data_IF_399079864276
#
_entry.id   IF_399079864276
#
_cell.length_a   1.000
_cell.length_b   1.000
_cell.length_c   1.000
_cell.angle_alpha   90.00
_cell.angle_beta   90.00
_cell.angle_gamma   90.00
#
_symmetry.space_group_name_H-M   'P 1'
#
loop_
_entity.id
_entity.type
_entity.pdbx_description
1 polymer ?
#
# COMPACT_ATOMS: atom_id res chain seq x y z
N UNK A 1 -9.52 -20.35 24.88
CA UNK A 1 -10.11 -19.43 25.74
C UNK A 1 -9.37 -18.20 25.87
N UNK A 2 -9.33 -17.36 24.70
CA UNK A 2 -8.62 -16.35 24.10
C UNK A 2 -9.45 -15.61 23.48
N UNK A 3 -11.01 -15.30 23.74
CA UNK A 3 -12.01 -14.03 23.46
C UNK A 3 -12.00 -13.18 24.16
N UNK A 4 -12.15 -12.16 24.36
CA UNK A 4 -12.85 -10.94 24.75
C UNK A 4 -11.45 -10.21 25.63
N UNK A 5 -10.27 -9.82 24.79
CA UNK A 5 -9.49 -8.44 25.76
C UNK A 5 -9.53 -7.42 24.33
N UNK A 6 -10.45 -7.62 23.45
CA UNK A 6 -10.52 -6.82 22.57
C UNK A 6 -11.54 -4.97 22.78
N UNK A 7 -11.23 -4.65 24.08
CA UNK A 7 -11.78 -3.27 24.65
C UNK A 7 -10.63 -2.27 24.73
N UNK A 8 -11.05 -1.16 23.43
CA UNK A 8 -10.95 0.05 23.23
C UNK A 8 -9.62 0.44 23.83
N UNK A 9 -8.69 -0.03 22.33
CA UNK A 9 -6.96 1.25 22.59
C UNK A 9 -7.56 2.14 22.56
N UNK A 10 -7.59 3.28 22.96
CA UNK A 10 -7.93 4.62 22.47
C UNK A 10 -7.62 5.21 21.54
N UNK A 11 -8.39 5.40 20.71
CA UNK A 11 -7.66 5.91 19.34
C UNK A 11 -6.60 7.01 19.48
N UNK A 12 -5.55 6.86 18.67
CA UNK A 12 -4.14 7.84 18.80
C UNK A 12 -4.84 9.14 18.60
N UNK A 13 -3.78 10.54 19.12
CA UNK A 13 -4.38 11.75 19.00
C UNK A 13 -4.25 11.87 17.25
N UNK A 14 -3.42 11.86 16.73
CA UNK A 14 -3.31 11.66 14.96
C UNK A 14 -5.16 11.19 14.54
N UNK A 15 -5.36 9.64 15.35
CA UNK A 15 -6.52 9.32 14.40
C UNK A 15 -8.48 10.28 14.46
N UNK A 16 -7.94 10.76 16.58
CA UNK A 16 -9.18 11.65 16.64
C UNK A 16 -9.20 12.89 15.95
N UNK A 17 -7.76 13.66 15.66
CA UNK A 17 -8.05 14.80 14.97
C UNK A 17 -8.82 14.75 13.64
N UNK A 18 -8.54 13.54 13.00
CA UNK A 18 -8.42 13.22 11.85
C UNK A 18 -10.38 13.69 11.60
N UNK A 19 -10.93 12.15 12.15
CA UNK A 19 -12.05 11.71 12.15
C UNK A 19 -13.15 13.25 13.18
N UNK A 20 -12.49 13.94 13.87
CA UNK A 20 -13.64 15.13 14.53
C UNK A 20 -13.53 16.01 13.07
N UNK A 21 -12.49 16.34 12.13
CA UNK A 21 -12.53 17.24 11.21
C UNK A 21 -13.59 16.72 10.20
N UNK A 22 -13.33 15.05 10.10
CA UNK A 22 -13.99 14.68 9.31
C UNK A 22 -15.61 14.98 9.06
N UNK A 23 -16.16 15.02 10.80
CA UNK A 23 -17.88 14.72 11.10
C UNK A 23 -17.82 16.53 11.11
N UNK A 24 -16.84 16.96 11.40
CA UNK A 24 -17.32 19.05 11.44
C UNK A 24 -17.57 18.92 9.91
N UNK A 25 -17.97 18.32 8.93
CA UNK A 25 -18.21 18.70 7.37
C UNK A 25 -18.80 17.65 6.63
N UNK A 26 -19.63 16.73 7.46
CA UNK A 26 -20.51 15.60 7.17
C UNK A 26 -22.17 16.71 7.81
N UNK A 27 -22.30 17.87 8.22
CA UNK A 27 -23.35 18.46 8.37
C UNK A 27 -24.57 18.54 7.45
N UNK A 28 -24.27 18.34 6.07
CA UNK A 28 -25.36 18.01 5.09
C UNK A 28 -25.77 17.30 4.75
N UNK A 29 -27.15 16.37 4.94
CA UNK A 29 -27.87 15.30 4.62
C UNK A 29 -28.24 14.74 3.40
N UNK A 30 -27.66 16.02 2.48
CA UNK A 30 -28.07 16.56 1.07
C UNK A 30 -27.28 16.35 0.00
N UNK A 31 -25.92 16.49 0.40
CA UNK A 31 -24.81 16.34 -0.91
C UNK A 31 -23.82 15.03 -0.51
N UNK A 32 -24.13 14.30 -1.81
CA UNK A 32 -22.99 13.03 -2.07
C UNK A 32 -21.94 13.27 -1.22
N UNK A 33 -21.06 12.24 -0.38
CA UNK A 33 -19.98 12.52 0.79
C UNK A 33 -18.45 13.01 -0.04
N UNK A 34 -18.58 12.89 -1.32
CA UNK A 34 -17.78 13.15 -2.66
C UNK A 34 -17.76 13.82 -3.13
N UNK A 35 -19.29 14.77 -3.17
CA UNK A 35 -18.91 16.11 -3.84
C UNK A 35 -19.05 17.49 -3.89
N UNK A 36 -17.84 17.73 -4.42
CA UNK A 36 -17.12 19.46 -4.18
C UNK A 36 -17.77 20.30 -4.79
N UNK A 37 -18.71 21.39 -3.98
CA UNK A 37 -19.33 22.26 -4.60
C UNK A 37 -18.12 24.05 -4.61
N UNK A 38 -16.78 23.48 -4.32
CA UNK A 38 -16.10 24.12 -3.70
C UNK A 38 -14.88 24.79 -4.61
N UNK A 39 -14.70 23.74 -5.73
CA UNK A 39 -13.85 23.38 -6.75
C UNK A 39 -13.97 24.64 -7.83
N UNK A 40 -15.15 24.78 -8.42
CA UNK A 40 -15.35 25.67 -9.46
C UNK A 40 -15.28 27.33 -9.12
N UNK A 41 -15.39 27.52 -7.63
CA UNK A 41 -15.45 28.93 -7.58
C UNK A 41 -13.95 29.04 -7.47
N UNK A 42 -12.93 28.32 -7.38
CA UNK A 42 -11.79 28.55 -7.33
C UNK A 42 -11.00 29.43 -8.23
N UNK A 43 -10.27 30.34 -7.97
CA UNK A 43 -9.45 31.63 -9.03
C UNK A 43 -8.10 30.85 -9.56
N UNK A 44 -7.64 31.09 -10.21
CA UNK A 44 -6.50 30.82 -11.17
C UNK A 44 -5.74 30.98 -10.03
N UNK A 45 -4.88 31.84 -9.39
CA UNK A 45 -4.50 32.11 -8.43
C UNK A 45 -4.24 30.68 -7.23
N UNK A 46 -5.54 30.72 -6.19
CA UNK A 46 -5.91 29.75 -5.90
C UNK A 46 -5.68 28.12 -5.96
N UNK A 47 -5.54 27.76 -7.98
CA UNK A 47 -5.61 26.87 -8.06
C UNK A 47 -3.96 26.53 -8.05
N UNK A 48 -3.27 27.68 -8.44
CA UNK A 48 -1.88 27.72 -8.58
C UNK A 48 -0.68 27.24 -7.49
N UNK A 49 -1.90 28.15 -6.22
CA UNK A 49 -1.26 28.26 -4.90
C UNK A 49 -1.29 26.53 -4.57
N UNK A 50 -2.90 25.92 -4.43
CA UNK A 50 -2.67 24.75 -4.29
C UNK A 50 -2.15 23.91 -4.46
N UNK A 51 -2.06 23.32 -5.88
CA UNK A 51 -0.95 23.01 -6.71
C UNK A 51 0.67 22.42 -5.94
N UNK A 52 0.74 24.08 -5.34
CA UNK A 52 2.40 24.56 -5.54
C UNK A 52 2.28 23.80 -3.73
N UNK A 53 1.70 24.05 -3.16
CA UNK A 53 1.22 23.56 -2.03
C UNK A 53 0.90 22.00 -1.86
N UNK A 54 0.64 21.07 -2.85
CA UNK A 54 0.01 19.52 -3.13
C UNK A 54 1.65 19.25 -3.26
N UNK A 55 2.50 20.08 -4.25
CA UNK A 55 3.53 19.52 -4.54
C UNK A 55 4.75 19.66 -3.61
N UNK A 56 4.70 20.31 -2.64
CA UNK A 56 5.31 20.33 -1.73
C UNK A 56 5.23 19.55 -0.27
N UNK A 57 3.93 19.39 0.05
CA UNK A 57 3.04 18.60 1.03
C UNK A 57 3.69 17.15 0.71
N UNK A 58 3.94 16.45 -0.56
CA UNK A 58 4.32 15.35 -0.49
C UNK A 58 5.47 14.66 -0.85
N UNK A 59 6.37 14.34 0.37
CA UNK A 59 7.45 13.64 0.84
C UNK A 59 8.62 13.10 -0.30
N UNK A 60 9.39 13.15 -0.53
CA UNK A 60 10.83 12.48 -1.48
C UNK A 60 10.88 11.00 -0.65
N UNK A 61 11.19 10.49 -1.45
CA UNK A 61 11.89 9.11 -0.62
C UNK A 61 11.50 8.10 -1.48
N UNK A 62 12.73 6.93 -1.05
CA UNK A 62 11.78 5.60 -1.58
C UNK A 62 11.04 5.02 -0.32
N UNK A 63 11.18 5.10 0.91
CA UNK A 63 10.55 4.19 1.44
C UNK A 63 9.03 4.93 1.35
N UNK A 64 8.79 5.39 0.77
CA UNK A 64 7.14 6.40 0.92
C UNK A 64 6.49 6.14 -0.43
N UNK A 65 5.54 5.13 0.27
CA UNK A 65 4.01 5.13 -0.93
C UNK A 65 3.13 5.60 -0.74
N UNK A 66 2.07 5.89 -1.91
CA UNK A 66 1.27 7.21 -1.87
C UNK A 66 -0.04 6.70 -2.57
N UNK A 67 -1.41 6.83 -1.66
CA UNK A 67 -2.48 6.08 -2.21
C UNK A 67 -3.47 7.31 -2.11
N UNK A 68 -4.12 7.04 -3.31
CA UNK A 68 -5.18 8.15 -3.75
C UNK A 68 -6.21 7.42 -2.97
N UNK A 69 -7.75 7.98 -2.55
CA UNK A 69 -8.81 7.38 -1.83
C UNK A 69 -9.95 8.72 -2.46
N UNK A 70 -11.18 8.39 -3.19
CA UNK A 70 -12.28 9.54 -3.46
C UNK A 70 -13.21 9.33 -2.03
N UNK A 71 -13.73 10.79 -1.53
CA UNK A 71 -14.37 10.58 -0.85
C UNK A 71 -14.05 10.13 0.75
N UNK A 72 -14.94 10.31 1.65
CA UNK A 72 -14.33 9.99 3.41
C UNK A 72 -14.76 8.75 3.97
N UNK A 73 -15.38 8.02 3.25
CA UNK A 73 -15.21 6.65 3.54
C UNK A 73 -14.41 5.77 4.03
N UNK A 74 -13.09 5.73 3.22
CA UNK A 74 -11.91 4.74 3.67
C UNK A 74 -10.85 5.55 4.63
N UNK A 75 -11.04 6.57 4.78
CA UNK A 75 -10.66 8.00 5.84
C UNK A 75 -11.13 7.36 6.94
N UNK A 76 -12.45 7.64 7.24
CA UNK A 76 -13.22 7.12 7.97
C UNK A 76 -13.34 5.99 8.60
N UNK A 77 -12.93 5.04 7.75
CA UNK A 77 -12.95 3.31 8.30
C UNK A 77 -11.83 3.39 8.64
N UNK A 78 -10.62 3.07 8.17
CA UNK A 78 -8.81 3.29 8.42
C UNK A 78 -8.67 4.02 9.91
N UNK A 79 -9.18 5.26 10.11
CA UNK A 79 -9.17 6.14 11.39
C UNK A 79 -9.89 5.36 12.44
N UNK A 80 -11.13 4.61 12.19
CA UNK A 80 -11.73 4.39 13.35
C UNK A 80 -11.04 2.86 13.93
N UNK A 81 -10.65 1.99 12.85
CA UNK A 81 -9.81 0.89 12.96
C UNK A 81 -8.70 0.66 12.95
N UNK A 82 -8.16 1.74 12.89
CA UNK A 82 -6.64 2.19 13.16
C UNK A 82 -5.69 1.53 12.03
N UNK A 83 -6.85 0.63 10.47
CA UNK A 83 -6.16 -0.47 9.97
C UNK A 83 -5.87 0.19 8.32
N UNK A 84 -5.17 1.19 7.35
CA UNK A 84 -5.63 1.05 5.91
C UNK A 84 -5.55 -0.42 5.25
N UNK A 85 -6.20 -0.35 4.61
CA UNK A 85 -6.67 -1.76 3.66
C UNK A 85 -7.26 -2.90 4.07
N UNK A 86 -7.87 -2.25 5.33
CA UNK A 86 -8.91 -3.57 5.99
C UNK A 86 -10.13 -2.97 5.76
N UNK A 87 -10.85 -2.16 5.08
CA UNK A 87 -12.20 -1.43 4.86
C UNK A 87 -13.39 -2.70 4.31
N UNK A 88 -14.47 -1.43 4.71
CA UNK A 88 -15.69 -2.75 4.49
C UNK A 88 -15.85 -3.27 3.12
N UNK A 89 -15.33 -2.16 1.97
CA UNK A 89 -15.19 -2.38 0.78
C UNK A 89 -14.21 -3.87 0.51
N UNK A 90 -12.67 -3.35 1.01
CA UNK A 90 -11.88 -4.67 0.63
C UNK A 90 -12.48 -6.00 1.10
N UNK A 91 -13.00 -5.93 2.43
CA UNK A 91 -13.07 -7.40 3.15
C UNK A 91 -14.22 -7.85 2.42
N UNK A 92 -15.13 -7.22 1.42
CA UNK A 92 -16.02 -8.45 0.74
C UNK A 92 -15.45 -8.86 -0.51
N UNK A 93 -14.24 -8.11 -0.90
CA UNK A 93 -13.53 -9.03 -2.49
C UNK A 93 -12.87 -10.31 -2.18
N UNK A 94 -13.06 -10.80 -3.47
CA UNK A 94 -12.04 -12.41 -3.03
C UNK A 94 -11.71 -12.45 -2.51
N UNK A 95 -11.61 -13.36 -1.64
CA UNK A 95 -10.45 -14.23 -1.41
C UNK A 95 -9.07 -14.89 -2.05
N UNK A 96 -8.18 -14.08 -3.35
CA UNK A 96 -7.37 -14.74 -4.15
C UNK A 96 -6.12 -14.01 -3.72
N UNK A 97 -5.11 -14.74 -3.63
CA UNK A 97 -3.56 -13.82 -4.32
C UNK A 97 -3.21 -14.21 -5.79
N UNK A 98 -4.01 -14.25 -6.98
CA UNK A 98 -3.99 -14.09 -8.27
C UNK A 98 -3.52 -12.67 -8.60
N UNK A 99 -2.27 -12.68 -8.23
CA UNK A 99 -1.91 -10.95 -8.78
C UNK A 99 -2.46 -10.13 -10.42
N UNK A 100 -1.97 -11.05 -11.45
CA UNK A 100 -2.75 -11.03 -12.76
C UNK A 100 -4.11 -10.63 -13.05
N UNK A 101 -5.03 -11.12 -12.50
CA UNK A 101 -6.48 -11.06 -12.29
C UNK A 101 -6.75 -9.57 -11.43
N UNK A 102 -5.54 -9.68 -10.47
CA UNK A 102 -5.96 -8.22 -9.18
C UNK A 102 -5.79 -7.09 -9.99
N UNK A 103 -4.33 -7.51 -11.29
CA UNK A 103 -4.30 -5.80 -11.88
C UNK A 103 -5.34 -5.81 -12.62
N UNK A 104 -5.97 -6.30 -12.96
CA UNK A 104 -7.15 -6.21 -14.25
C UNK A 104 -8.78 -5.67 -13.55
N UNK A 105 -9.18 -6.86 -12.39
CA UNK A 105 -10.62 -7.01 -11.25
C UNK A 105 -10.27 -5.81 -10.55
N UNK A 106 -9.28 -5.90 -9.94
CA UNK A 106 -9.01 -5.42 -8.30
C UNK A 106 -9.46 -5.92 -7.18
N UNK A 107 -10.05 -7.42 -7.56
CA UNK A 107 -10.53 -8.48 -6.90
C UNK A 107 -9.96 -9.15 -5.77
N UNK A 108 -9.19 -8.56 -5.18
CA UNK A 108 -8.74 -9.35 -4.25
C UNK A 108 -8.87 -8.47 -2.50
N UNK A 109 -9.22 -9.56 -1.42
CA UNK A 109 -9.22 -9.00 0.02
C UNK A 109 -7.63 -8.96 0.55
N UNK A 110 -6.81 -8.95 0.40
CA UNK A 110 -5.60 -9.51 0.60
C UNK A 110 -4.46 -8.42 -0.23
N UNK A 111 -4.85 -7.98 -1.23
CA UNK A 111 -4.30 -7.06 -2.17
C UNK A 111 -4.44 -5.32 -2.24
N UNK A 112 -3.84 -4.58 -1.87
CA UNK A 112 -4.17 -3.05 -1.67
C UNK A 112 -2.99 -2.60 -2.28
N UNK A 113 -3.70 -1.76 -3.41
CA UNK A 113 -3.08 -0.69 -4.63
C UNK A 113 -2.17 0.52 -3.75
N UNK A 114 -0.92 0.64 -3.99
CA UNK A 114 -0.41 1.72 -3.51
C UNK A 114 0.98 2.12 -4.80
N UNK A 115 1.19 3.67 -5.08
CA UNK A 115 2.29 4.11 -5.94
C UNK A 115 3.52 4.31 -5.35
N UNK A 116 4.56 4.02 -5.50
CA UNK A 116 6.29 4.53 -5.34
C UNK A 116 6.20 5.79 -5.73
N UNK A 117 5.37 6.59 -6.52
CA UNK A 117 5.26 8.14 -7.18
C UNK A 117 4.04 9.04 -6.88
N UNK A 118 4.64 10.07 -6.32
CA UNK A 118 3.70 10.79 -5.99
C UNK A 118 2.71 11.63 -6.49
N UNK A 119 3.33 11.60 -7.87
CA UNK A 119 2.95 12.26 -8.93
C UNK A 119 1.87 11.49 -9.59
N UNK A 120 1.57 9.58 -9.57
CA UNK A 120 0.65 9.08 -10.50
C UNK A 120 -0.33 9.19 -9.39
N UNK A 121 0.01 8.93 -7.97
CA UNK A 121 -1.11 9.10 -7.05
C UNK A 121 -2.75 9.86 -7.21
N UNK A 122 -2.09 10.89 -8.18
CA UNK A 122 -3.10 12.27 -8.18
C UNK A 122 -4.81 11.89 -8.47
N UNK A 123 -4.52 11.40 -9.34
CA UNK A 123 -5.46 11.22 -10.34
C UNK A 123 -6.72 9.87 -9.72
N UNK A 124 -6.16 9.05 -8.56
CA UNK A 124 -6.80 7.97 -7.88
C UNK A 124 -7.83 8.87 -6.33
N UNK A 125 -7.26 10.19 -6.27
CA UNK A 125 -7.73 10.72 -5.46
C UNK A 125 -8.65 11.90 -5.16
N UNK A 126 -8.83 12.01 -6.84
CA UNK A 126 -9.67 13.16 -7.07
C UNK A 126 -10.22 13.19 -8.74
N UNK A 127 -9.43 12.84 -9.68
CA UNK A 127 -9.18 12.86 -11.03
C UNK A 127 -10.22 11.77 -11.57
N UNK A 128 -10.63 10.84 -11.40
CA UNK A 128 -11.43 9.82 -11.74
C UNK A 128 -13.06 9.88 -11.83
N UNK A 129 -13.46 10.67 -10.64
CA UNK A 129 -14.67 11.29 -10.38
C UNK A 129 -15.09 11.77 -12.11
N UNK A 130 -16.28 11.64 -12.11
CA UNK A 130 -17.14 12.81 -12.92
C UNK A 130 -17.35 14.31 -12.95
N UNK A 131 -17.52 14.07 -11.75
CA UNK A 131 -17.54 15.60 -11.01
C UNK A 131 -16.76 15.95 -10.01
N UNK A 132 -16.70 17.09 -9.94
CA UNK A 132 -15.80 18.11 -9.17
C UNK A 132 -16.04 17.01 -7.52
N UNK A 133 -14.87 16.75 -7.31
CA UNK A 133 -14.87 15.71 -5.44
C UNK A 133 -13.55 16.40 -4.67
N UNK A 134 -13.84 15.75 -3.75
CA UNK A 134 -13.38 15.50 -2.54
C UNK A 134 -12.31 14.16 -2.69
N UNK A 135 -10.94 14.24 -1.87
CA UNK A 135 -10.43 12.70 -2.09
C UNK A 135 -9.11 13.15 -1.36
N UNK A 136 -8.61 11.96 -0.92
CA UNK A 136 -7.24 12.25 0.27
C UNK A 136 -6.12 11.46 -0.22
N UNK A 137 -5.11 11.59 -0.40
CA UNK A 137 -3.62 11.10 -0.39
C UNK A 137 -3.22 10.81 0.94
N UNK A 138 -3.03 9.58 1.11
CA UNK A 138 -2.55 8.99 2.22
C UNK A 138 -0.56 8.92 1.58
N UNK A 139 -0.20 9.07 2.62
CA UNK A 139 1.86 9.28 2.48
C UNK A 139 1.97 8.27 3.54
N UNK A 140 2.54 6.77 3.63
CA UNK A 140 2.85 5.87 3.95
C UNK A 140 4.13 5.66 3.90
N UNK A 141 4.57 4.65 4.95
CA UNK A 141 6.06 4.03 4.79
C UNK A 141 5.72 2.66 4.47
N UNK A 142 6.83 1.89 3.82
CA UNK A 142 6.93 0.72 3.17
C UNK A 142 6.13 -0.38 4.63
N UNK A 143 5.05 -1.37 3.57
CA UNK A 143 4.48 -2.05 4.45
C UNK A 143 5.32 -3.31 4.98
N UNK A 144 4.71 -4.15 5.88
CA UNK A 144 5.37 -5.12 6.49
C UNK A 144 5.64 -6.22 4.94
N UNK A 145 4.92 -6.59 4.29
CA UNK A 145 4.95 -7.68 3.27
C UNK A 145 3.94 -6.84 1.66
N UNK A 146 4.99 -6.78 0.57
CA UNK A 146 4.62 -5.88 -0.79
C UNK A 146 5.04 -6.81 -2.11
N UNK A 147 4.35 -6.82 -3.12
CA UNK A 147 4.89 -6.96 -4.07
C UNK A 147 5.03 -6.01 -5.33
N UNK A 148 5.42 -5.81 -6.20
CA UNK A 148 5.84 -5.13 -7.43
C UNK A 148 6.00 -6.06 -8.76
N UNK A 149 4.08 -5.84 -9.46
CA UNK A 149 2.95 -6.37 -10.13
C UNK A 149 5.00 -6.48 -11.88
N UNK A 150 5.05 -5.35 -11.55
CA UNK A 150 5.95 -5.45 -13.34
C UNK A 150 7.43 -6.50 -12.58
N UNK A 151 7.70 -6.56 -12.14
CA UNK A 151 9.01 -7.58 -11.64
C UNK A 151 8.72 -8.93 -11.92
N UNK A 152 7.19 -8.89 -11.96
CA UNK A 152 6.69 -10.65 -12.43
C UNK A 152 6.80 -11.19 -13.71
N UNK A 153 6.22 -9.06 -14.55
CA UNK A 153 6.39 -10.22 -15.65
C UNK A 153 8.14 -10.22 -16.55
N UNK A 154 8.82 -9.76 -15.46
CA UNK A 154 10.02 -10.47 -16.10
C UNK A 154 10.67 -11.62 -15.55
N UNK A 155 10.35 -12.03 -14.33
CA UNK A 155 10.29 -13.01 -13.95
C UNK A 155 9.80 -14.56 -14.04
N UNK A 156 8.58 -14.31 -14.38
CA UNK A 156 7.44 -15.43 -14.87
C UNK A 156 6.48 -14.75 -15.89
N UNK A 157 6.87 -14.33 -16.70
CA UNK A 157 5.90 -14.08 -18.20
C UNK A 157 4.57 -15.09 -18.65
N UNK A 158 4.84 -16.23 -18.07
CA UNK A 158 3.91 -17.35 -18.38
C UNK A 158 2.48 -17.57 -17.59
N UNK A 159 2.81 -16.65 -16.13
CA UNK A 159 1.79 -16.59 -15.40
C UNK A 159 1.16 -15.58 -16.29
N UNK A 160 1.13 -14.49 -16.82
CA UNK A 160 0.60 -13.44 -17.61
C UNK A 160 -0.09 -14.28 -19.25
N UNK A 161 0.53 -15.15 -19.70
CA UNK A 161 0.33 -15.83 -20.97
C UNK A 161 -0.82 -17.09 -20.35
N UNK A 162 -0.97 -17.71 -19.40
CA UNK A 162 -1.57 -18.15 -18.71
C UNK A 162 -3.16 -17.73 -18.53
N UNK A 163 -3.01 -16.28 -18.08
CA UNK A 163 -3.97 -15.20 -17.56
C UNK A 163 -4.70 -15.42 -18.66
N UNK A 164 -4.10 -14.66 -20.11
CA UNK A 164 -4.25 -14.08 -21.41
C UNK A 164 -5.12 -15.27 -22.16
N UNK A 165 -4.49 -16.19 -22.10
CA UNK A 165 -5.39 -17.84 -22.91
C UNK A 165 -6.74 -17.69 -22.04
N UNK A 166 -6.83 -18.05 -21.31
CA UNK A 166 -8.12 -18.05 -20.12
C UNK A 166 -9.19 -17.17 -20.14
N UNK A 167 -8.85 -15.62 -20.53
CA UNK A 167 -9.37 -14.77 -20.63
C UNK A 167 -9.77 -14.85 -22.09
N UNK A 168 -8.73 -14.87 -23.16
CA UNK A 168 -9.53 -15.09 -24.70
C UNK A 168 -10.60 -16.17 -24.82
N UNK A 169 -10.37 -17.37 -23.93
CA UNK A 169 -11.46 -18.65 -24.04
C UNK A 169 -12.63 -18.00 -23.73
N UNK A 170 -12.93 -17.13 -22.72
CA UNK A 170 -13.91 -16.82 -22.34
C UNK A 170 -14.21 -15.14 -22.84
N UNK A 171 -14.18 -14.75 -23.73
CA UNK A 171 -14.63 -13.53 -24.68
C UNK A 171 -15.83 -14.34 -25.55
N UNK A 172 -17.04 -13.44 -25.56
CA UNK A 172 -18.37 -13.13 -26.08
C UNK A 172 -17.87 -12.65 -27.62
N UNK A 173 -18.38 -13.37 -28.25
CA UNK A 173 -18.41 -12.94 -29.87
C UNK A 173 -18.53 -11.02 -29.56
N UNK A 174 -17.73 -10.78 -30.56
CA UNK A 174 -17.63 -9.08 -30.73
C UNK A 174 -16.72 -8.56 -29.29
N UNK A 175 -16.16 -9.08 -28.36
CA UNK A 175 -15.64 -8.68 -27.29
C UNK A 175 -14.33 -8.47 -27.81
N UNK A 176 -13.58 -7.58 -26.86
CA UNK A 176 -11.62 -7.36 -27.41
C UNK A 176 -10.72 -7.76 -26.43
N UNK A 177 -10.22 -8.40 -26.45
CA UNK A 177 -9.39 -8.61 -25.24
C UNK A 177 -8.35 -7.72 -25.11
N UNK A 178 -7.96 -6.90 -23.99
CA UNK A 178 -7.03 -6.11 -23.23
C UNK A 178 -5.50 -6.23 -23.21
N UNK A 179 -4.79 -6.52 -23.40
CA UNK A 179 -3.32 -6.94 -23.58
C UNK A 179 -2.92 -6.92 -21.94
N UNK A 180 -2.52 -7.58 -21.05
CA UNK A 180 -2.04 -7.62 -19.56
C UNK A 180 -1.05 -7.16 -19.20
N UNK A 181 -0.24 -7.56 -20.23
CA UNK A 181 1.36 -7.62 -20.39
C UNK A 181 1.84 -6.21 -20.28
N UNK A 182 1.15 -5.20 -21.67
CA UNK A 182 1.18 -4.32 -21.34
C UNK A 182 0.41 -3.40 -20.36
N UNK A 183 -0.26 -3.53 -19.78
CA UNK A 183 -0.86 -2.81 -18.34
C UNK A 183 0.42 -3.31 -16.81
N UNK A 184 0.86 -4.47 -17.03
CA UNK A 184 1.89 -4.57 -15.94
C UNK A 184 3.20 -4.06 -16.82
N UNK A 185 3.92 -3.81 -17.52
CA UNK A 185 5.01 -3.54 -18.08
C UNK A 185 4.96 -1.78 -17.42
N UNK A 186 3.80 -1.45 -17.99
CA UNK A 186 3.90 0.59 -17.75
C UNK A 186 3.06 0.22 -15.97
N UNK A 187 3.08 -0.67 -14.90
CA UNK A 187 2.05 -0.55 -13.81
C UNK A 187 4.10 -0.23 -13.15
N UNK A 188 4.16 0.97 -12.39
CA UNK A 188 4.70 1.05 -10.96
C UNK A 188 4.69 1.19 -10.11
N UNK A 189 3.37 0.82 -9.64
CA UNK A 189 2.33 0.24 -8.47
C UNK A 189 3.11 -0.64 -7.80
N UNK A 190 2.52 -0.36 -6.25
CA UNK A 190 3.76 -1.42 -5.29
C UNK A 190 2.05 -2.30 -4.56
N UNK A 191 1.85 -3.77 -4.63
CA UNK A 191 0.64 -3.72 -4.52
C UNK A 191 1.19 -4.20 -2.63
N UNK A 192 0.32 -3.99 -1.47
CA UNK A 192 0.70 -4.19 -0.64
C UNK A 192 -0.18 -5.45 -0.38
N UNK A 193 0.29 -6.19 0.55
CA UNK A 193 0.09 -7.47 0.95
C UNK A 193 -0.71 -7.55 2.33
N UNK A 194 -1.88 -7.54 2.85
CA UNK A 194 -2.90 -7.25 3.87
C UNK A 194 -2.82 -8.59 4.75
N UNK A 195 -2.68 -9.63 3.89
CA UNK A 195 -2.77 -11.05 4.49
C UNK A 195 -2.63 -12.48 3.58
N UNK A 196 -2.37 -13.50 4.36
CA UNK A 196 -2.20 -14.75 3.33
C UNK A 196 -3.70 -15.68 3.85
N UNK A 197 -4.19 -15.36 4.87
CA UNK A 197 -5.74 -15.69 5.28
C UNK A 197 -6.45 -14.91 5.61
N UNK A 198 -7.97 -15.20 5.70
CA UNK A 198 -9.22 -14.00 6.49
C UNK A 198 -9.17 -13.89 8.00
N UNK A 199 -7.85 -14.76 8.90
CA UNK A 199 -7.77 -14.38 10.13
C UNK A 199 -6.15 -13.70 10.40
N UNK A 200 -5.61 -13.44 8.95
CA UNK A 200 -4.66 -12.47 8.76
C UNK A 200 -4.97 -10.77 8.82
N UNK A 201 -4.20 -9.83 9.65
CA UNK A 201 -4.44 -8.47 9.54
C UNK A 201 -2.95 -8.08 9.43
N UNK A 202 -2.32 -7.99 8.10
CA UNK A 202 -0.76 -7.67 7.89
C UNK A 202 -0.80 -6.12 7.31
N UNK A 203 -2.13 -5.55 7.38
CA UNK A 203 -2.70 -4.40 6.78
C UNK A 203 -1.84 -3.00 7.35
N UNK A 204 -1.76 -2.03 7.05
CA UNK A 204 -0.70 -0.48 7.27
C UNK A 204 -1.67 -0.09 8.61
N UNK A 205 -0.64 0.06 9.82
CA UNK A 205 -1.70 0.77 11.18
C UNK A 205 -1.30 1.97 11.01
N UNK A 206 -2.73 2.73 11.44
CA UNK A 206 -2.51 4.31 10.54
C UNK A 206 -1.65 5.00 11.74
N UNK A 207 -2.08 4.52 12.77
CA UNK A 207 -1.17 5.27 13.85
C UNK A 207 0.55 5.20 13.92
N UNK A 208 1.07 4.27 12.98
CA UNK A 208 2.19 3.99 12.79
C UNK A 208 3.29 4.21 11.40
N UNK A 209 2.04 3.95 10.65
CA UNK A 209 3.10 3.41 9.47
C UNK A 209 2.19 4.84 8.52
N UNK A 210 0.95 5.18 8.87
CA UNK A 210 0.97 6.66 7.96
C UNK A 210 1.61 7.95 8.49
N UNK A 211 3.07 8.18 7.62
CA UNK A 211 3.46 9.79 8.18
C UNK A 211 2.37 10.90 7.97
N UNK A 212 1.31 11.42 7.01
CA UNK A 212 0.68 12.10 7.10
C UNK A 212 -0.67 11.70 6.02
N UNK A 213 -1.78 12.58 5.96
CA UNK A 213 -3.28 12.55 5.12
C UNK A 213 -3.21 13.48 4.42
N UNK A 214 -3.14 14.18 3.00
CA UNK A 214 -3.59 14.89 2.60
C UNK A 214 -4.80 15.06 2.13
N UNK A 215 -5.80 15.85 2.35
CA UNK A 215 -6.90 16.31 1.80
C UNK A 215 -6.69 16.89 0.54
N UNK A 216 -7.61 16.68 -0.54
CA UNK A 216 -7.29 17.40 -2.00
C UNK A 216 -9.22 17.84 -2.57
N UNK A 217 -9.10 18.34 -3.52
CA UNK A 217 -10.20 18.60 -4.22
C UNK A 217 -9.93 18.53 -5.68
N UNK A 218 -10.39 18.35 -6.49
CA UNK A 218 -10.22 17.79 -7.85
C UNK A 218 -11.74 18.13 -8.81
N UNK A 219 -11.69 18.77 -10.25
CA UNK A 219 -12.39 19.43 -11.01
C UNK A 219 -13.38 18.47 -11.10
N UNK A 220 -13.07 17.08 -11.50
CA UNK A 220 -13.76 15.73 -11.70
C UNK A 220 -13.53 15.53 -13.77
N UNK A 221 -13.34 14.66 -14.65
CA UNK A 221 -13.08 14.38 -15.80
C UNK A 221 -13.94 15.23 -16.92
N UNK A 222 -15.65 15.05 -16.78
CA UNK A 222 -16.04 15.48 -17.82
C UNK A 222 -16.53 17.13 -17.51
N UNK A 223 -17.08 17.53 -16.01
CA UNK A 223 -17.05 19.19 -15.54
C UNK A 223 -15.69 19.54 -15.61
N UNK A 224 -14.61 18.96 -15.45
CA UNK A 224 -13.58 19.55 -15.51
C UNK A 224 -13.04 19.90 -16.99
N UNK A 225 -13.70 19.59 -18.15
CA UNK A 225 -13.16 20.16 -19.42
C UNK A 225 -13.79 21.85 -19.55
N UNK A 226 -14.42 22.10 -19.08
CA UNK A 226 -15.26 23.20 -18.77
C UNK A 226 -14.99 24.18 -17.74
N UNK A 227 -14.20 23.84 -16.65
CA UNK A 227 -13.28 24.37 -15.49
C UNK A 227 -11.74 25.02 -15.99
N UNK A 228 -11.52 26.28 -15.88
CA UNK A 228 -9.93 27.10 -15.40
C UNK A 228 -8.68 25.67 -15.03
N UNK A 229 -8.67 24.86 -14.89
CA UNK A 229 -7.85 23.98 -14.58
C UNK A 229 -8.83 22.38 -14.18
N UNK A 230 -7.67 21.19 -15.11
CA UNK A 230 -7.75 19.91 -14.90
C UNK A 230 -7.08 19.32 -13.20
N UNK A 231 -5.96 20.15 -12.67
CA UNK A 231 -5.11 19.91 -11.65
C UNK A 231 -6.17 19.66 -10.32
N UNK A 232 -5.83 18.49 -9.35
CA UNK A 232 -5.97 18.28 -8.18
C UNK A 232 -5.30 19.27 -7.12
N UNK A 233 -5.77 19.79 -6.41
CA UNK A 233 -5.60 20.84 -5.45
C UNK A 233 -5.76 20.65 -3.81
N UNK A 234 -4.43 20.95 -3.22
CA UNK A 234 -4.05 20.92 -1.80
C UNK A 234 -5.74 21.89 -0.83
N UNK A 235 -5.77 21.06 -0.23
CA UNK A 235 -6.94 21.78 1.31
C UNK A 235 -6.55 21.51 2.12
N UNK A 236 -6.05 20.65 3.17
CA UNK A 236 -5.34 20.29 4.37
C UNK A 236 -4.51 19.28 4.41
N UNK A 237 -3.64 19.38 5.58
CA UNK A 237 -2.88 17.87 5.95
C UNK A 237 -2.82 17.74 7.55
N UNK A 238 -3.04 16.50 7.75
CA UNK A 238 -3.12 16.05 9.16
C UNK A 238 -1.37 15.17 8.61
N UNK A 239 -0.46 15.38 10.00
CA UNK A 239 0.82 14.90 10.07
C UNK A 239 0.79 13.95 11.20
N UNK A 240 1.00 12.77 11.16
CA UNK A 240 0.96 12.24 12.43
C UNK A 240 2.70 11.89 12.74
N UNK A 241 2.29 12.81 14.37
CA UNK A 241 3.85 12.83 14.92
C UNK A 241 4.26 11.55 15.56
N UNK A 242 3.98 10.16 15.62
CA UNK A 242 4.29 8.91 16.55
C UNK A 242 4.39 8.06 14.64
N UNK A 243 4.38 8.35 13.47
CA UNK A 243 4.58 7.83 12.08
C UNK A 243 6.42 7.58 12.58
N UNK A 244 6.92 6.74 12.12
CA UNK A 244 8.14 5.84 11.87
C UNK A 244 8.33 4.75 10.69
N UNK A 245 9.15 4.85 10.17
CA UNK A 245 9.64 4.12 9.36
C UNK A 245 9.53 2.98 9.80
N UNK A 246 9.44 1.57 9.34
CA UNK A 246 9.70 0.05 9.45
C UNK A 246 11.04 -0.19 9.49
N UNK A 247 11.69 -0.75 10.42
CA UNK A 247 13.31 -1.09 10.20
C UNK A 247 13.72 -2.35 9.23
N UNK A 248 12.16 -3.25 8.51
CA UNK A 248 12.24 -3.83 7.80
C UNK A 248 10.51 -4.13 6.79
N UNK A 249 10.75 -4.78 5.81
CA UNK A 249 9.70 -4.62 4.62
C UNK A 249 10.14 -6.06 3.41
N UNK A 250 9.20 -6.92 3.23
CA UNK A 250 9.24 -7.81 2.63
C UNK A 250 9.20 -7.95 1.34
N UNK A 251 9.77 -7.66 0.33
CA UNK A 251 9.27 -8.38 -1.05
C UNK A 251 9.29 -9.51 -1.18
N UNK A 252 8.07 -9.77 -1.59
CA UNK A 252 7.57 -11.78 -1.65
C UNK A 252 7.37 -11.78 -3.64
N UNK A 253 7.05 -12.54 -3.92
CA UNK A 253 6.75 -13.57 -5.24
C UNK A 253 6.07 -13.62 -5.25
N UNK A 254 5.10 -14.25 -6.48
CA UNK A 254 4.02 -15.17 -6.69
C UNK A 254 4.07 -16.23 -7.71
N UNK A 255 3.99 -17.13 -7.92
CA UNK A 255 4.02 -17.93 -9.30
C UNK A 255 2.45 -18.04 -9.19
N UNK A 256 2.28 -18.75 -10.31
CA UNK A 256 0.91 -19.14 -10.84
C UNK A 256 0.41 -20.13 -9.89
N UNK A 257 -0.62 -20.31 -9.56
CA UNK A 257 -1.55 -21.28 -8.28
C UNK A 257 -0.95 -21.13 -7.35
N UNK A 258 -1.66 -22.10 -6.83
CA UNK A 258 -1.29 -22.47 -4.73
C UNK A 258 0.20 -23.05 -4.83
N UNK A 259 0.96 -23.98 -5.64
CA UNK A 259 1.57 -24.37 -6.02
C UNK A 259 3.21 -23.41 -6.73
N UNK A 260 4.18 -23.55 -6.18
CA UNK A 260 5.51 -23.11 -6.48
C UNK A 260 5.59 -23.53 -7.90
N UNK A 261 5.15 -23.80 -8.81
CA UNK A 261 5.02 -24.21 -10.46
C UNK A 261 6.31 -23.60 -10.90
N UNK A 262 6.53 -22.17 -11.23
CA UNK A 262 7.42 -21.40 -11.67
C UNK A 262 8.97 -21.13 -10.66
N UNK A 263 8.74 -21.62 -9.97
CA UNK A 263 9.64 -20.32 -8.69
C UNK A 263 11.01 -21.02 -8.93
N UNK A 264 11.14 -22.12 -9.49
CA UNK A 264 12.91 -22.07 -10.00
C UNK A 264 13.65 -22.13 -10.81
N UNK A 265 12.26 -21.15 -11.55
CA UNK A 265 12.88 -20.68 -13.12
C UNK A 265 12.86 -19.18 -12.40
N UNK A 266 11.66 -18.60 -12.14
CA UNK A 266 11.94 -17.39 -11.53
C UNK A 266 13.10 -17.01 -10.53
N UNK A 267 13.40 -18.05 -10.02
CA UNK A 267 15.16 -17.88 -9.14
C UNK A 267 15.91 -17.80 -10.68
N UNK A 268 16.38 -18.52 -11.38
CA UNK A 268 16.96 -18.60 -12.49
C UNK A 268 17.02 -17.25 -13.42
N UNK A 269 16.21 -16.81 -13.54
CA UNK A 269 15.51 -15.74 -14.39
C UNK A 269 15.98 -14.59 -13.53
N UNK A 270 15.88 -14.77 -12.32
CA UNK A 270 16.05 -13.17 -11.23
C UNK A 270 17.81 -13.44 -11.16
N UNK A 271 18.42 -14.02 -11.13
CA UNK A 271 19.62 -14.49 -11.20
C UNK A 271 20.55 -14.50 -12.81
N UNK A 272 19.65 -14.47 -13.93
CA UNK A 272 20.10 -13.74 -15.07
C UNK A 272 19.99 -12.11 -15.13
N UNK A 273 18.73 -12.09 -14.51
CA UNK A 273 18.53 -10.49 -14.66
C UNK A 273 19.32 -9.60 -13.37
N UNK A 274 20.94 -10.12 -12.64
CA UNK A 274 21.07 -9.62 -11.84
C UNK A 274 20.20 -9.18 -10.41
N UNK A 275 19.28 -9.56 -10.12
CA UNK A 275 18.27 -9.15 -9.09
C UNK A 275 18.89 -10.16 -7.51
N UNK A 276 19.25 -10.86 -8.30
CA UNK A 276 19.76 -11.69 -6.71
C UNK A 276 20.91 -12.63 -7.38
N UNK A 277 21.88 -13.29 -6.43
CA UNK A 277 23.38 -13.77 -6.46
C UNK A 277 23.13 -15.04 -6.77
N UNK A 278 24.43 -16.31 -6.78
CA UNK A 278 24.05 -17.65 -7.10
C UNK A 278 23.74 -18.20 -5.82
N UNK A 279 23.77 -17.85 -4.49
CA UNK A 279 23.58 -18.88 -3.30
C UNK A 279 22.01 -18.33 -2.90
N UNK A 280 21.45 -17.36 -3.22
CA UNK A 280 20.28 -16.34 -3.02
C UNK A 280 19.20 -17.09 -3.62
N UNK A 281 17.87 -16.84 -3.08
CA UNK A 281 16.45 -16.99 -3.83
C UNK A 281 15.68 -16.11 -3.16
N UNK A 282 14.70 -16.14 -4.32
CA UNK A 282 13.40 -14.76 -4.12
C UNK A 282 12.55 -15.11 -2.57
N UNK A 283 11.65 -14.34 -2.37
CA UNK A 283 11.22 -14.52 -1.11
C UNK A 283 9.57 -15.00 -1.35
N UNK A 284 8.88 -15.83 -1.02
CA UNK A 284 7.11 -16.06 -1.00
C UNK A 284 6.15 -15.71 -0.32
N UNK A 285 4.75 -15.88 -0.42
CA UNK A 285 4.09 -15.71 0.68
C UNK A 285 4.25 -16.58 1.72
N UNK A 286 4.75 -18.07 1.48
CA UNK A 286 5.39 -19.00 2.65
C UNK A 286 6.09 -18.11 3.51
N UNK A 287 6.80 -17.98 3.14
CA UNK A 287 8.27 -17.16 3.74
C UNK A 287 7.90 -16.10 4.77
N UNK A 288 6.74 -14.92 4.30
CA UNK A 288 5.92 -14.05 4.85
C UNK A 288 4.99 -14.34 5.69
N UNK A 289 4.78 -15.40 5.79
CA UNK A 289 3.30 -15.76 6.32
C UNK A 289 3.99 -16.33 7.31
N UNK A 290 5.41 -16.67 7.77
CA UNK A 290 6.17 -17.44 8.47
C UNK A 290 6.63 -16.91 9.84
N UNK A 291 6.86 -15.53 9.29
CA UNK A 291 7.52 -14.14 9.87
C UNK A 291 7.10 -13.41 10.42
N UNK A 292 6.18 -13.16 9.55
CA UNK A 292 5.70 -10.84 9.28
C UNK A 292 5.12 -11.10 11.18
N UNK A 293 4.72 -12.18 11.85
CA UNK A 293 4.29 -11.76 12.99
C UNK A 293 4.61 -12.38 13.94
N UNK A 294 6.00 -12.75 13.71
CA UNK A 294 7.37 -13.08 15.01
C UNK A 294 7.41 -12.04 15.55
N UNK A 295 7.57 -11.92 16.75
CA UNK A 295 7.99 -11.40 18.28
C UNK A 295 9.67 -10.65 17.70
N UNK A 296 10.43 -11.68 17.69
CA UNK A 296 11.63 -11.17 16.89
C UNK A 296 11.58 -9.62 16.34
N UNK A 297 11.00 -10.03 15.33
CA UNK A 297 10.47 -8.71 14.24
C UNK A 297 10.00 -7.54 15.06
N UNK A 298 8.74 -7.99 15.39
CA UNK A 298 8.42 -6.71 15.95
C UNK A 298 9.31 -6.30 17.50
N UNK A 299 10.13 -6.61 17.98
CA UNK A 299 10.91 -6.45 18.93
C UNK A 299 11.42 -5.36 18.12
N UNK A 300 12.57 -6.41 17.18
CA UNK A 300 13.37 -5.20 16.23
C UNK A 300 12.98 -3.57 16.10
N UNK A 301 11.47 -3.95 15.52
CA UNK A 301 10.60 -2.71 14.90
C UNK A 301 10.80 -1.87 16.11
N UNK A 302 9.78 -2.25 17.24
CA UNK A 302 9.39 -1.55 18.15
C UNK A 302 10.38 -0.33 18.96
N UNK A 303 12.13 -1.25 18.97
CA UNK A 303 12.58 -0.75 19.54
C UNK A 303 14.07 0.23 19.28
N UNK A 304 13.54 -0.10 17.97
CA UNK A 304 14.73 0.76 16.80
C UNK A 304 13.39 1.65 15.92
N UNK A 305 14.67 2.93 15.48
CA UNK A 305 14.47 4.06 14.61
C UNK A 305 15.60 3.94 13.28
N UNK A 306 14.30 3.94 12.24
CA UNK A 306 15.62 3.94 10.98
C UNK A 306 15.49 5.15 10.20
N UNK A 307 16.17 5.77 9.73
CA UNK A 307 16.07 6.44 8.14
C UNK A 307 15.87 6.20 6.93
N UNK A 308 15.69 4.54 6.98
CA UNK A 308 15.40 4.03 6.00
C UNK A 308 15.35 2.58 6.04
N UNK A 309 13.79 2.18 5.43
CA UNK A 309 13.33 1.04 6.04
C UNK A 309 14.70 -0.04 5.09
N UNK A 310 14.56 -1.45 5.68
CA UNK A 310 15.10 -2.45 5.08
C UNK A 310 14.57 -3.36 4.51
N UNK A 311 14.77 -3.38 2.62
CA UNK A 311 13.99 -4.72 2.19
C UNK A 311 14.43 -5.79 1.61
N UNK A 312 13.83 -6.35 2.41
CA UNK A 312 14.43 -8.12 2.38
C UNK A 312 13.76 -8.29 1.31
N UNK A 313 14.62 -8.90 -0.26
CA UNK A 313 13.91 -8.97 -0.92
C UNK A 313 14.63 -10.44 -1.71
N UNK A 314 15.45 -10.96 -0.77
CA UNK A 314 16.17 -12.57 -1.26
C UNK A 314 16.45 -13.02 0.46
N UNK A 315 16.85 -14.03 0.38
CA UNK A 315 17.42 -15.42 1.50
C UNK A 315 18.09 -16.01 0.62
N UNK A 316 19.37 -17.07 1.81
CA UNK A 316 20.06 -17.56 1.32
C UNK A 316 19.15 -18.75 0.64
N UNK A 317 19.47 -19.49 -0.62
CA UNK A 317 18.80 -20.19 -1.11
C UNK A 317 18.64 -21.82 -0.21
N UNK A 318 19.46 -22.39 0.85
CA UNK A 318 19.17 -23.12 1.51
C UNK A 318 18.18 -22.90 2.47
N UNK A 319 17.96 -22.15 2.72
CA UNK A 319 16.44 -21.77 3.78
C UNK A 319 15.51 -22.39 2.81
N UNK A 320 14.84 -23.28 3.21
CA UNK A 320 13.36 -24.06 3.10
C UNK A 320 12.09 -22.63 2.98
N UNK A 321 11.46 -23.58 1.65
CA UNK A 321 9.88 -22.07 2.35
C UNK A 321 9.58 -22.13 2.99
N UNK A 322 9.20 -21.31 3.87
CA UNK A 322 8.21 -21.18 5.48
C UNK A 322 9.06 -21.39 6.17
N UNK A 323 10.70 -21.91 6.52
CA UNK A 323 11.00 -22.28 7.78
C UNK A 323 11.56 -21.18 8.81
N UNK A 324 10.51 -20.77 9.19
CA UNK A 324 10.54 -19.14 10.17
C UNK A 324 11.72 -19.21 10.82
N UNK A 325 12.58 -20.47 12.00
CA UNK A 325 13.92 -19.89 12.33
C UNK A 325 14.73 -19.39 11.94
N UNK A 326 15.34 -20.14 10.37
CA UNK A 326 16.56 -19.76 9.65
C UNK A 326 16.20 -18.33 8.79
N UNK A 327 14.42 -18.60 8.55
CA UNK A 327 14.34 -17.44 7.85
C UNK A 327 14.45 -15.82 9.18
N UNK A 328 14.06 -15.70 10.28
CA UNK A 328 14.10 -14.65 11.11
C UNK A 328 15.77 -14.54 11.70
N UNK A 329 16.41 -15.74 11.87
CA UNK A 329 18.09 -15.41 12.03
C UNK A 329 19.03 -15.19 10.76
N UNK A 330 18.38 -15.37 9.29
CA UNK A 330 18.80 -14.56 8.08
C UNK A 330 18.69 -13.22 7.93
N UNK A 331 17.03 -12.97 8.18
CA UNK A 331 16.70 -11.48 7.70
C UNK A 331 17.29 -10.39 9.37
N UNK A 332 17.54 -10.86 10.56
CA UNK A 332 17.72 -10.06 11.65
C UNK A 332 19.39 -9.75 11.87
N UNK A 333 20.01 -11.07 11.10
CA UNK A 333 21.49 -10.55 11.04
C UNK A 333 21.97 -9.58 9.68
N UNK A 334 21.06 -9.99 8.57
CA UNK A 334 21.23 -9.06 7.37
C UNK A 334 20.77 -7.56 7.46
N UNK A 335 19.38 -7.15 8.93
CA UNK A 335 19.06 -5.95 8.98
C UNK A 335 20.73 -4.92 9.72
N UNK A 336 20.94 -5.73 11.03
CA UNK A 336 21.90 -5.29 11.86
C UNK A 336 23.47 -5.22 11.02
N UNK A 337 23.71 -6.06 10.05
CA UNK A 337 24.74 -6.23 9.31
C UNK A 337 24.78 -4.58 8.28
N UNK A 338 23.65 -4.41 7.74
CA UNK A 338 23.64 -3.27 6.40
C UNK A 338 22.89 -2.01 6.57
N UNK A 339 21.88 -1.88 8.16
CA UNK A 339 21.41 -0.59 8.44
C UNK A 339 22.21 -0.44 10.01
N UNK A 340 21.89 1.07 9.69
CA UNK A 340 22.35 1.82 11.25
C UNK A 340 20.72 2.25 12.43
N UNK A 341 20.71 1.00 12.74
CA UNK A 341 19.49 1.21 13.71
C UNK A 341 19.98 2.35 14.84
N UNK A 342 19.22 3.47 14.94
CA UNK A 342 19.01 4.15 16.57
C UNK A 342 18.21 3.56 17.71
N UNK A 343 18.27 2.98 18.51
CA UNK A 343 17.65 2.17 19.97
C UNK A 343 16.87 3.44 20.06
N UNK A 344 15.78 3.31 20.67
CA UNK A 344 14.68 4.31 21.03
C UNK A 344 14.92 4.39 22.57
N UNK A 345 15.72 5.41 23.41
CA UNK A 345 15.39 5.12 24.53
C UNK A 345 14.32 5.42 25.22
N UNK A 346 13.60 4.40 25.99
CA UNK A 346 12.29 4.82 26.80
C UNK A 346 12.72 5.41 27.91
N UNK A 347 12.93 6.93 27.84
CA UNK A 347 12.73 7.26 29.45
C UNK A 347 11.85 6.89 30.49
N UNK A 348 12.19 6.15 31.22
CA UNK A 348 11.68 5.53 32.16
C UNK A 348 10.97 6.81 33.21
N UNK A 349 9.85 6.88 32.70
CA UNK A 349 9.16 8.20 33.46
C UNK A 349 9.26 7.51 35.26
N UNK A 350 10.08 7.60 36.13
CA UNK A 350 10.15 7.12 37.43
C UNK A 350 10.58 8.48 37.44
N UNK A 351 9.58 9.46 37.81
CA UNK A 351 9.57 10.71 38.56
C UNK A 351 9.11 10.60 40.11
N UNK A 352 9.88 10.26 41.00
CA UNK A 352 9.76 10.51 42.30
C UNK A 352 8.58 10.77 43.15
#
# INVERSE_FOLDING_TARGET
MLARLSHLNPLKTFNRSVLASLNKMNTSLFYPDKLDTTYPKLTAIEINEGISQLHESLPSGTDFIFRGTEGTKEVHEAMTTDFLGMSSVQRKKASSHDLVDYLVSNNSRFFFSTSPCKFTVRPYAAGISIIPCKGYIWVTGLPKVYTVPQKHLFLNEEMFDSYTRRQIQQLEEGEKYHPIKATAANNNEITVIVGASNEDNWALRVSEDVAKIIQVRGPGRLLGKFMSSKEIVHVQDWTNPEFKKRVWSLEVVFSEGTAPKHYDKMNDRARKLGLIGNDERLLTLADARSVVNSEELEVLNARHRTNETHRVLKVHKDIPLGCKGSLIEYIVAEIRSTQKLEEIVHRSTYSL
#
